data_IF_371453824398
#
_entry.id   IF_371453824398
#
_cell.length_a   1.000
_cell.length_b   1.000
_cell.length_c   1.000
_cell.angle_alpha   90.00
_cell.angle_beta   90.00
_cell.angle_gamma   90.00
#
_symmetry.space_group_name_H-M   'P 1'
#
loop_
_entity.id
_entity.type
_entity.pdbx_description
1 polymer ?
#
# COMPACT_ATOMS: atom_id res chain seq x y z
N UNK A 1 -55.90 11.95 14.40
CA UNK A 1 -56.99 12.57 15.73
C UNK A 1 -57.31 11.84 16.49
N UNK A 2 -57.56 11.97 17.65
CA UNK A 2 -57.31 12.74 18.69
C UNK A 2 -55.77 12.53 19.79
N UNK A 3 -55.03 13.05 19.55
CA UNK A 3 -54.68 14.20 20.80
C UNK A 3 -54.43 13.55 22.22
N UNK A 4 -53.23 13.79 22.66
CA UNK A 4 -52.58 14.61 24.07
C UNK A 4 -53.56 14.19 25.16
N UNK A 5 -53.07 14.25 26.21
CA UNK A 5 -51.51 15.26 27.45
C UNK A 5 -50.98 14.06 28.00
N UNK A 6 -49.87 15.40 28.49
CA UNK A 6 -48.84 15.07 29.82
C UNK A 6 -50.38 15.96 30.85
N UNK A 7 -50.20 15.18 31.98
CA UNK A 7 -49.93 16.84 32.59
C UNK A 7 -48.77 16.69 33.82
N UNK A 8 -48.05 17.97 34.16
CA UNK A 8 -46.95 18.24 34.60
C UNK A 8 -47.46 19.10 36.43
N UNK A 9 -46.12 18.79 37.52
CA UNK A 9 -46.08 19.61 38.40
C UNK A 9 -46.66 19.90 39.64
N UNK A 10 -46.06 19.65 40.75
CA UNK A 10 -46.17 20.53 42.17
C UNK A 10 -45.08 19.80 43.20
N UNK A 11 -44.28 20.57 43.59
CA UNK A 11 -43.93 21.61 44.11
C UNK A 11 -44.19 21.02 45.80
N UNK A 12 -43.81 20.97 47.11
CA UNK A 12 -43.04 21.86 47.67
C UNK A 12 -42.52 21.48 49.11
N UNK A 13 -41.72 22.45 50.03
CA UNK A 13 -41.18 22.70 51.29
C UNK A 13 -40.22 22.20 52.05
N UNK A 14 -39.08 22.28 51.98
CA UNK A 14 -38.09 23.11 53.08
C UNK A 14 -38.02 22.40 54.50
N UNK A 15 -36.80 22.61 55.25
CA UNK A 15 -36.17 23.71 55.74
C UNK A 15 -35.14 23.18 56.79
N UNK A 16 -33.85 24.27 56.82
CA UNK A 16 -32.98 23.81 58.13
C UNK A 16 -31.32 22.66 58.03
N UNK A 17 -31.05 23.67 57.68
CA UNK A 17 -29.67 23.98 58.83
C UNK A 17 -28.68 22.67 59.74
N UNK A 18 -27.41 22.54 59.46
CA UNK A 18 -26.43 23.45 59.78
C UNK A 18 -25.03 22.89 59.67
N UNK A 19 -24.34 23.53 59.36
CA UNK A 19 -22.46 23.47 60.09
C UNK A 19 -21.65 22.21 60.14
N UNK A 20 -20.89 21.69 58.94
CA UNK A 20 -19.18 21.97 59.15
C UNK A 20 -18.60 21.69 58.22
N UNK A 21 -17.46 22.00 58.47
CA UNK A 21 -16.05 22.57 56.96
C UNK A 21 -15.75 21.66 56.29
N UNK A 22 -15.06 21.66 54.91
CA UNK A 22 -13.74 20.75 54.82
C UNK A 22 -14.06 20.05 53.30
N UNK A 23 -14.04 19.98 52.31
CA UNK A 23 -12.94 20.24 51.22
C UNK A 23 -13.59 20.69 50.10
N UNK A 24 -12.50 21.36 49.44
CA UNK A 24 -12.96 22.07 48.11
C UNK A 24 -12.83 21.33 46.99
N UNK A 25 -13.30 21.08 46.44
CA UNK A 25 -13.48 20.22 44.26
C UNK A 25 -14.80 21.42 43.52
N UNK A 26 -13.39 22.49 42.85
CA UNK A 26 -13.91 22.92 41.79
C UNK A 26 -14.21 22.45 40.62
N UNK A 27 -15.15 21.49 40.37
CA UNK A 27 -14.80 21.30 39.20
C UNK A 27 -15.17 22.22 37.88
N UNK A 28 -13.81 21.74 37.21
CA UNK A 28 -14.21 23.09 35.85
C UNK A 28 -14.88 22.00 35.06
N UNK A 29 -15.66 22.37 34.36
CA UNK A 29 -16.69 21.94 33.14
C UNK A 29 -15.73 22.24 32.04
N UNK A 30 -15.29 20.91 32.22
CA UNK A 30 -14.32 20.94 30.78
C UNK A 30 -15.48 20.76 29.67
N UNK A 31 -15.45 21.56 28.26
CA UNK A 31 -16.34 21.27 27.15
C UNK A 31 -14.97 20.55 26.85
N UNK A 32 -15.30 19.32 26.48
CA UNK A 32 -14.66 18.50 25.28
C UNK A 32 -14.94 19.17 24.13
N UNK A 33 -13.86 19.54 23.68
CA UNK A 33 -13.92 20.19 21.73
C UNK A 33 -13.57 19.11 21.33
N UNK A 34 -14.46 18.50 20.76
CA UNK A 34 -14.44 16.87 19.58
C UNK A 34 -13.87 17.35 18.55
N UNK A 35 -13.10 18.29 18.36
CA UNK A 35 -12.23 18.72 17.18
C UNK A 35 -11.19 17.64 17.31
N UNK A 36 -11.20 17.00 15.44
CA UNK A 36 -10.05 15.91 15.62
C UNK A 36 -8.68 16.58 15.81
N UNK A 37 -8.04 15.66 16.88
CA UNK A 37 -6.67 16.20 17.13
C UNK A 37 -5.74 16.47 15.93
N UNK A 38 -5.65 17.20 15.44
CA UNK A 38 -4.76 17.88 14.43
C UNK A 38 -3.10 17.70 14.68
N UNK A 39 -2.67 16.34 14.79
CA UNK A 39 -1.55 15.74 15.33
C UNK A 39 -0.19 15.18 14.08
N UNK A 40 -0.83 15.54 13.16
CA UNK A 40 -0.40 14.80 11.48
C UNK A 40 0.53 15.44 10.73
N UNK A 41 1.16 16.96 11.34
CA UNK A 41 1.35 17.59 9.90
C UNK A 41 2.85 17.63 9.29
N UNK A 42 3.59 16.64 10.72
CA UNK A 42 5.42 16.40 9.97
C UNK A 42 5.50 15.16 9.66
N UNK A 43 4.37 14.38 9.36
CA UNK A 43 4.71 12.72 8.73
C UNK A 43 5.50 13.07 7.80
N UNK A 44 6.38 11.76 7.38
CA UNK A 44 6.65 11.53 5.78
C UNK A 44 5.55 11.25 4.91
N UNK A 45 5.28 11.53 4.06
CA UNK A 45 4.70 10.55 3.26
C UNK A 45 5.01 10.22 1.63
N UNK A 46 4.28 9.17 1.08
CA UNK A 46 4.77 8.56 -0.16
C UNK A 46 4.60 9.58 -1.34
N UNK A 47 5.65 9.83 -2.23
CA UNK A 47 5.42 10.52 -3.06
C UNK A 47 4.76 9.83 -4.24
N UNK A 48 4.35 8.75 -4.49
CA UNK A 48 3.78 7.66 -5.17
C UNK A 48 2.45 7.87 -4.70
N UNK A 49 1.94 7.21 -3.62
CA UNK A 49 0.10 7.34 -3.06
C UNK A 49 -0.49 8.21 -2.23
N UNK A 50 0.98 9.05 -1.80
CA UNK A 50 0.29 10.35 -0.56
C UNK A 50 -0.21 9.30 0.55
N UNK A 51 -0.27 8.25 1.22
CA UNK A 51 -0.18 7.34 2.35
C UNK A 51 1.06 7.90 2.88
N UNK A 52 1.01 8.36 4.60
CA UNK A 52 1.83 8.88 4.86
C UNK A 52 2.64 7.48 5.97
N UNK A 53 4.03 7.54 5.98
CA UNK A 53 4.47 6.52 6.87
C UNK A 53 4.44 6.52 8.47
N UNK A 54 3.33 5.60 8.72
CA UNK A 54 3.06 4.93 10.19
C UNK A 54 3.75 4.21 11.25
N UNK A 55 4.41 4.56 12.09
CA UNK A 55 5.05 3.31 12.99
C UNK A 55 4.28 3.76 14.42
N UNK A 56 3.39 2.55 14.19
CA UNK A 56 2.77 2.23 15.74
C UNK A 56 3.91 1.26 16.60
N UNK A 57 5.10 1.18 16.54
CA UNK A 57 6.00 0.05 17.27
C UNK A 57 6.39 1.17 18.56
N UNK A 58 6.26 2.45 18.24
CA UNK A 58 6.55 3.70 19.43
C UNK A 58 5.88 4.31 19.87
N UNK A 59 4.46 4.27 19.55
CA UNK A 59 3.50 5.36 20.19
C UNK A 59 2.58 4.79 21.60
N UNK A 60 2.66 3.22 21.56
CA UNK A 60 1.72 2.73 22.30
C UNK A 60 2.98 2.28 24.05
N UNK A 61 3.19 3.31 24.53
CA UNK A 61 3.27 2.75 25.85
C UNK A 61 2.94 1.77 27.23
N UNK A 62 1.58 1.52 26.61
CA UNK A 62 0.67 0.27 26.89
C UNK A 62 1.32 -0.96 26.53
N UNK A 63 1.77 -1.09 25.67
CA UNK A 63 2.27 -2.75 25.22
C UNK A 63 3.65 -2.58 25.56
N UNK A 64 4.49 -1.55 25.92
CA UNK A 64 5.63 -1.44 26.70
C UNK A 64 5.58 -2.21 27.91
N UNK A 65 4.85 -1.86 28.49
CA UNK A 65 4.42 -2.44 30.43
C UNK A 65 4.02 -3.22 30.54
N UNK A 66 3.28 -4.23 29.62
CA UNK A 66 2.71 -5.41 30.46
C UNK A 66 3.09 -6.90 29.53
N UNK A 67 3.61 -6.74 28.76
CA UNK A 67 4.35 -7.98 28.30
C UNK A 67 6.12 -8.38 28.71
N UNK A 68 6.05 -8.69 30.16
CA UNK A 68 6.90 -9.45 30.45
C UNK A 68 7.15 -10.77 29.39
N UNK A 69 7.87 -11.03 29.30
CA UNK A 69 8.85 -11.81 28.67
C UNK A 69 8.62 -12.47 26.90
N UNK A 70 7.99 -11.50 26.44
CA UNK A 70 7.71 -12.00 24.68
C UNK A 70 8.44 -11.20 23.94
N UNK A 71 9.55 -11.23 23.74
CA UNK A 71 10.26 -10.04 22.82
C UNK A 71 10.02 -10.50 21.68
N UNK A 72 9.40 -9.46 20.95
CA UNK A 72 9.30 -9.37 19.07
C UNK A 72 10.73 -9.74 19.20
N UNK A 73 10.87 -10.65 18.29
CA UNK A 73 12.35 -11.50 18.23
C UNK A 73 13.20 -10.67 17.63
N UNK A 74 14.26 -10.21 18.73
CA UNK A 74 15.84 -9.73 18.23
C UNK A 74 15.61 -8.80 16.94
N UNK A 75 14.93 -7.76 16.66
CA UNK A 75 15.55 -7.12 15.45
C UNK A 75 16.44 -6.06 16.16
N UNK A 76 17.65 -6.39 15.90
CA UNK A 76 18.53 -5.24 15.96
C UNK A 76 18.88 -4.27 15.16
N UNK A 77 18.52 -2.69 15.54
CA UNK A 77 19.07 -2.06 14.18
C UNK A 77 20.21 -2.12 13.28
N UNK A 78 20.64 -1.62 12.21
CA UNK A 78 21.94 -1.65 11.18
C UNK A 78 21.59 -1.88 10.15
N UNK A 79 23.04 -2.80 9.37
CA UNK A 79 22.65 -2.92 7.98
C UNK A 79 22.00 -4.23 7.61
N UNK A 80 21.23 -4.69 6.56
CA UNK A 80 20.76 -5.55 6.52
C UNK A 80 20.50 -5.55 4.72
N UNK A 81 20.45 -6.79 4.04
CA UNK A 81 20.28 -6.62 2.67
C UNK A 81 18.45 -5.92 2.24
N UNK A 82 18.15 -5.28 1.16
CA UNK A 82 17.06 -4.88 1.10
C UNK A 82 15.92 -5.83 0.93
N UNK A 83 16.54 -7.20 0.16
CA UNK A 83 14.87 -8.20 0.26
C UNK A 83 14.63 -8.60 1.72
N UNK A 84 15.84 -8.37 2.36
CA UNK A 84 15.12 -9.06 3.92
C UNK A 84 14.51 -8.06 4.28
N UNK A 85 14.39 -6.58 4.53
CA UNK A 85 13.86 -5.43 5.11
C UNK A 85 12.25 -5.44 4.17
N UNK A 86 12.71 -5.64 3.09
CA UNK A 86 11.38 -5.51 2.15
C UNK A 86 10.13 -6.86 2.69
N UNK A 87 10.74 -8.13 2.84
CA UNK A 87 10.25 -9.51 3.14
C UNK A 87 9.46 -9.65 4.86
N UNK A 88 9.61 -8.42 5.08
CA UNK A 88 8.98 -8.47 6.53
C UNK A 88 7.47 -8.83 7.14
N UNK A 89 7.03 -10.50 6.94
CA UNK A 89 6.61 -11.14 7.36
C UNK A 89 6.62 -11.57 9.05
N UNK A 90 8.06 -10.45 9.36
CA UNK A 90 8.74 -11.28 10.83
C UNK A 90 8.26 -10.58 12.05
N UNK A 91 7.57 -9.21 11.92
CA UNK A 91 7.22 -9.31 12.95
C UNK A 91 5.83 -9.39 13.67
N UNK A 92 5.12 -9.26 13.09
CA UNK A 92 3.93 -10.40 13.53
C UNK A 92 3.10 -11.06 12.36
N UNK A 93 3.41 -12.59 12.92
CA UNK A 93 2.23 -13.70 11.54
C UNK A 93 0.74 -13.30 11.91
N UNK A 94 0.75 -12.91 10.17
CA UNK A 94 -0.55 -12.14 9.74
C UNK A 94 -0.97 -11.02 9.77
N UNK A 95 -0.26 -9.77 9.78
CA UNK A 95 0.46 -8.79 9.46
C UNK A 95 1.28 -7.85 8.53
N UNK A 96 0.62 -7.18 7.34
CA UNK A 96 1.32 -6.87 6.36
C UNK A 96 1.59 -5.29 6.34
N UNK A 97 3.20 -5.48 6.71
CA UNK A 97 3.48 -3.71 7.41
C UNK A 97 4.16 -2.97 5.84
N UNK A 98 3.01 -3.72 5.19
CA UNK A 98 3.97 -3.18 3.40
C UNK A 98 4.36 -1.60 3.43
N UNK A 99 3.53 -0.96 4.50
CA UNK A 99 3.94 0.55 4.37
C UNK A 99 4.81 1.48 4.99
N UNK A 100 5.53 0.42 5.91
CA UNK A 100 6.73 1.17 6.72
C UNK A 100 8.08 1.06 5.74
N UNK A 101 8.42 -0.56 5.32
CA UNK A 101 9.84 -0.36 4.20
C UNK A 101 9.57 1.04 3.27
N UNK A 102 10.83 1.72 3.49
CA UNK A 102 10.95 3.35 2.92
C UNK A 102 12.13 3.07 1.70
N UNK A 103 12.19 3.73 0.51
CA UNK A 103 13.17 3.99 -0.13
C UNK A 103 13.16 5.04 -0.29
N UNK A 104 13.74 5.63 -1.23
CA UNK A 104 14.53 7.61 -1.09
C UNK A 104 14.55 7.93 -2.35
N UNK A 105 14.31 8.29 -3.30
CA UNK A 105 14.41 8.98 -4.53
C UNK A 105 15.23 10.15 -4.66
N UNK A 106 16.48 9.80 -4.43
CA UNK A 106 17.95 10.64 -3.91
C UNK A 106 17.99 12.28 -5.18
N UNK A 107 17.94 13.03 -5.10
CA UNK A 107 18.22 13.93 -5.93
C UNK A 107 19.71 14.98 -5.35
N UNK A 108 20.44 15.02 -6.02
CA UNK A 108 21.81 15.76 -5.81
C UNK A 108 21.21 17.31 -6.60
N UNK A 109 21.11 18.90 -5.45
CA UNK A 109 20.96 19.63 -5.96
C UNK A 109 22.47 19.71 -6.82
N UNK A 110 23.49 20.02 -6.74
CA UNK A 110 24.64 20.38 -7.27
C UNK A 110 24.86 19.73 -8.66
N UNK A 111 25.02 18.38 -8.44
CA UNK A 111 25.02 17.75 -10.24
C UNK A 111 23.58 17.74 -10.91
N UNK A 112 22.41 17.47 -10.21
CA UNK A 112 20.85 17.38 -10.98
C UNK A 112 21.01 15.78 -11.04
N UNK A 113 21.92 15.17 -10.58
CA UNK A 113 21.73 13.35 -10.59
C UNK A 113 20.49 12.51 -9.57
N UNK A 114 19.78 11.51 -10.01
CA UNK A 114 18.77 11.04 -9.67
C UNK A 114 19.21 9.58 -9.30
N UNK A 115 19.04 8.95 -8.11
CA UNK A 115 19.18 7.87 -7.86
C UNK A 115 18.09 7.14 -7.03
N UNK A 116 18.10 5.75 -6.87
CA UNK A 116 17.01 5.13 -5.76
C UNK A 116 18.27 4.66 -5.01
N UNK A 117 17.76 4.73 -3.46
CA UNK A 117 18.10 4.35 -1.91
C UNK A 117 18.02 3.07 -2.31
N UNK A 118 19.00 2.74 -1.26
CA UNK A 118 18.00 1.25 -0.59
C UNK A 118 17.37 1.15 0.07
N UNK A 119 16.95 0.45 0.89
CA UNK A 119 15.15 0.25 1.75
C UNK A 119 16.03 0.60 3.22
N UNK A 120 15.04 1.68 4.07
CA UNK A 120 15.30 1.84 4.91
C UNK A 120 13.94 1.71 6.20
N UNK A 121 14.02 1.51 7.36
CA UNK A 121 12.95 1.36 8.87
C UNK A 121 13.50 2.38 9.40
N UNK A 122 12.89 3.83 9.42
CA UNK A 122 13.68 4.70 10.30
C UNK A 122 12.91 4.57 11.69
N UNK A 123 13.44 5.26 12.77
CA UNK A 123 12.98 4.88 14.28
C UNK A 123 11.62 5.82 14.25
N UNK A 124 11.89 6.58 13.52
CA UNK A 124 11.13 8.08 13.54
C UNK A 124 9.60 8.07 12.37
N UNK A 125 9.49 9.03 11.93
CA UNK A 125 8.56 9.22 11.20
C UNK A 125 8.30 10.32 10.26
N UNK A 126 9.33 11.15 11.37
CA UNK A 126 9.51 12.74 10.65
C UNK A 126 10.68 12.90 10.59
N UNK A 127 11.49 13.96 10.49
CA UNK A 127 12.87 14.67 10.32
C UNK A 127 13.87 13.80 9.24
N UNK A 128 15.04 13.82 9.16
CA UNK A 128 16.07 13.40 8.36
C UNK A 128 16.24 12.16 9.07
N UNK A 129 16.65 11.31 8.33
CA UNK A 129 17.18 9.96 8.63
C UNK A 129 18.45 9.12 7.79
N UNK A 130 18.98 8.65 7.95
CA UNK A 130 20.00 7.34 7.20
C UNK A 130 19.26 6.43 6.32
N UNK A 131 19.65 6.50 5.08
CA UNK A 131 18.96 5.55 4.18
C UNK A 131 20.80 4.86 3.65
N UNK A 132 20.48 3.57 2.86
CA UNK A 132 21.46 3.14 2.40
C UNK A 132 21.67 3.75 0.61
N UNK A 133 23.15 3.80 0.52
CA UNK A 133 23.49 4.38 -0.82
C UNK A 133 22.96 3.13 -1.69
N UNK A 134 23.16 2.14 -1.51
CA UNK A 134 22.91 1.54 -2.72
C UNK A 134 21.76 0.29 -2.39
N UNK A 135 20.99 0.46 -3.96
CA UNK A 135 19.38 0.13 -3.98
C UNK A 135 19.40 -1.29 -3.28
N UNK A 136 20.25 -2.69 -3.07
CA UNK A 136 20.25 -3.30 -2.73
C UNK A 136 20.34 -4.01 -1.33
N UNK A 137 21.06 -2.69 -0.38
CA UNK A 137 21.08 -2.54 1.04
C UNK A 137 20.09 -2.24 1.87
N UNK A 138 19.86 -3.30 2.83
CA UNK A 138 18.73 -2.46 3.57
C UNK A 138 19.39 -1.57 5.30
N UNK A 139 18.18 -0.82 5.67
CA UNK A 139 18.79 -0.25 7.00
C UNK A 139 17.42 -0.48 8.05
N UNK A 140 17.67 -0.34 9.40
CA UNK A 140 17.01 -0.60 10.30
C UNK A 140 17.21 0.60 11.12
N UNK A 141 16.71 1.28 11.74
CA UNK A 141 16.92 2.15 13.00
C UNK A 141 17.92 3.32 12.54
N UNK A 142 18.78 2.71 12.22
CA UNK A 142 20.12 3.77 12.13
C UNK A 142 21.40 2.52 11.93
N UNK A 143 22.95 3.51 11.27
CA UNK A 143 23.51 2.73 11.20
C UNK A 143 24.49 2.33 12.68
N UNK A 144 24.64 1.29 13.45
CA UNK A 144 25.38 1.18 14.37
C UNK A 144 27.11 1.79 14.67
N UNK A 145 27.70 1.64 13.93
CA UNK A 145 28.99 2.49 13.49
C UNK A 145 29.57 2.90 12.20
N UNK A 146 30.91 3.27 12.69
CA UNK A 146 31.62 4.12 11.16
C UNK A 146 31.36 3.96 9.88
N UNK A 147 31.68 2.18 9.55
CA UNK A 147 31.85 1.69 9.03
C UNK A 147 30.50 1.51 8.14
N UNK A 148 29.31 0.96 8.81
CA UNK A 148 27.85 0.87 8.06
C UNK A 148 27.29 2.52 7.92
N UNK A 149 28.09 3.60 8.81
CA UNK A 149 27.34 4.66 8.22
C UNK A 149 27.86 5.60 7.06
N UNK A 150 29.28 5.06 6.92
CA UNK A 150 29.48 5.56 5.69
C UNK A 150 29.06 4.91 4.15
N UNK A 151 28.01 3.72 4.57
CA UNK A 151 27.39 3.22 3.32
C UNK A 151 26.20 3.85 3.21
N UNK A 152 25.82 4.79 4.15
CA UNK A 152 24.28 5.42 4.23
C UNK A 152 24.78 6.60 3.75
N UNK A 153 23.44 7.37 3.21
CA UNK A 153 23.64 9.01 3.20
C UNK A 153 22.34 9.20 4.29
N UNK A 154 22.22 10.70 4.74
CA UNK A 154 20.76 11.55 5.55
C UNK A 154 20.87 12.65 4.77
N UNK A 155 20.01 12.22 3.92
CA UNK A 155 19.58 13.38 2.82
C UNK A 155 18.24 14.26 3.65
N UNK A 156 18.42 15.62 2.87
CA UNK A 156 17.31 16.69 3.31
C UNK A 156 15.99 15.93 2.99
N UNK A 157 15.15 15.68 3.82
CA UNK A 157 13.77 15.52 3.63
C UNK A 157 12.91 16.01 3.61
N UNK A 158 11.91 17.02 2.18
CA UNK A 158 10.75 17.95 2.11
C UNK A 158 9.83 17.94 3.09
N UNK A 159 9.59 18.39 4.12
CA UNK A 159 8.66 18.90 5.04
C UNK A 159 8.11 19.49 4.46
N UNK A 160 6.57 20.24 4.64
CA UNK A 160 5.65 20.70 3.90
C UNK A 160 5.68 22.02 4.52
N UNK A 161 5.67 23.19 3.98
CA UNK A 161 5.55 24.26 5.22
C UNK A 161 6.52 25.00 5.69
N UNK A 162 7.92 24.08 5.58
CA UNK A 162 8.70 24.21 6.26
C UNK A 162 9.82 24.96 4.71
N UNK A 163 11.28 25.34 4.59
CA UNK A 163 11.98 25.90 3.53
C UNK A 163 13.10 25.21 4.03
N UNK A 164 13.90 24.93 3.57
CA UNK A 164 15.67 24.04 3.94
C UNK A 164 16.12 24.72 4.98
N UNK A 165 16.03 26.20 5.01
CA UNK A 165 16.96 26.51 6.46
C UNK A 165 15.81 26.58 7.42
N UNK A 166 14.74 25.90 7.60
CA UNK A 166 13.80 25.88 8.61
C UNK A 166 13.89 24.47 8.79
N UNK A 167 14.46 23.58 8.06
CA UNK A 167 14.21 21.80 8.28
C UNK A 167 15.48 22.10 9.22
N UNK A 168 16.60 22.91 8.56
CA UNK A 168 17.91 22.29 9.01
C UNK A 168 18.04 23.36 10.36
N UNK A 169 17.57 24.19 10.84
CA UNK A 169 16.99 24.67 12.05
C UNK A 169 17.03 24.70 13.43
N UNK A 170 15.78 23.27 12.72
CA UNK A 170 14.93 22.40 13.78
C UNK A 170 16.25 21.41 13.80
N UNK A 171 17.59 21.41 13.47
CA UNK A 171 18.06 20.10 13.63
C UNK A 171 19.59 20.50 13.70
N UNK A 172 19.93 21.76 14.00
CA UNK A 172 21.58 22.09 14.71
C UNK A 172 21.40 22.60 16.35
N UNK A 173 20.41 21.95 16.67
CA UNK A 173 20.76 22.59 18.04
C UNK A 173 21.48 21.46 19.27
N UNK A 174 21.42 20.04 18.35
CA UNK A 174 22.41 19.27 19.08
C UNK A 174 24.06 19.45 19.01
N UNK A 175 24.49 19.45 19.94
CA UNK A 175 25.97 19.52 19.46
C UNK A 175 27.03 18.25 18.82
N UNK A 176 25.96 17.61 18.36
CA UNK A 176 26.85 16.51 17.84
C UNK A 176 26.62 16.66 16.27
N UNK A 177 27.82 15.85 15.68
CA UNK A 177 28.38 16.26 14.26
C UNK A 177 27.30 15.26 13.49
N UNK A 178 25.77 15.16 13.55
CA UNK A 178 25.52 14.82 12.48
C UNK A 178 25.11 15.86 11.05
N UNK A 179 26.14 15.46 10.67
CA UNK A 179 26.10 16.11 8.95
C UNK A 179 25.00 16.07 8.28
N UNK A 180 23.25 16.26 8.05
CA UNK A 180 22.58 15.87 7.33
C UNK A 180 22.85 16.61 5.75
N UNK A 181 23.57 15.83 4.83
CA UNK A 181 24.08 15.42 3.50
C UNK A 181 22.98 17.26 2.82
N UNK A 182 23.90 18.56 2.83
CA UNK A 182 23.33 19.56 2.29
C UNK A 182 23.25 19.44 0.73
N UNK A 183 23.82 18.55 0.44
CA UNK A 183 24.24 18.10 -1.19
C UNK A 183 22.40 17.62 -1.83
N UNK A 184 22.08 16.28 -0.82
CA UNK A 184 21.34 15.44 -1.11
C UNK A 184 19.71 15.64 -1.04
N UNK A 185 18.89 15.63 -1.73
CA UNK A 185 17.49 15.85 -1.40
C UNK A 185 16.83 13.87 -1.41
N UNK A 186 16.18 13.56 -0.12
CA UNK A 186 15.92 12.82 -0.61
C UNK A 186 13.73 12.74 -0.47
N UNK A 187 13.05 11.98 -1.47
CA UNK A 187 11.89 12.04 -1.94
C UNK A 187 11.32 10.44 -1.51
N UNK A 188 10.51 10.64 -0.18
CA UNK A 188 9.95 9.06 0.20
C UNK A 188 9.24 8.25 -0.66
N UNK A 189 9.31 7.17 -0.78
CA UNK A 189 8.46 6.51 -1.36
C UNK A 189 8.43 4.98 -0.81
N UNK A 190 7.04 4.08 -0.64
CA UNK A 190 6.97 3.10 0.03
C UNK A 190 7.83 1.86 -0.78
N UNK A 191 8.59 0.68 0.00
CA UNK A 191 9.64 0.55 -1.07
C UNK A 191 8.37 -0.64 -1.75
N UNK A 192 6.89 -0.83 -1.65
CA UNK A 192 5.73 -1.76 -2.22
C UNK A 192 5.49 -1.07 -3.23
N UNK A 193 5.30 0.81 -2.82
CA UNK A 193 5.04 1.61 -4.18
C UNK A 193 6.06 1.63 -5.19
N UNK A 194 7.00 1.40 -4.93
CA UNK A 194 8.43 1.60 -5.68
C UNK A 194 8.59 -0.02 -6.43
N UNK A 195 8.13 -1.30 -6.18
CA UNK A 195 8.28 -2.58 -6.86
C UNK A 195 7.65 -2.43 -7.82
N UNK A 196 5.72 -2.15 -7.27
CA UNK A 196 4.56 -1.96 -8.08
C UNK A 196 4.95 -1.21 -9.12
N UNK A 197 6.40 0.33 -9.12
CA UNK A 197 6.11 0.81 -10.03
C UNK A 197 7.16 -0.02 -11.57
N UNK A 198 8.15 -0.95 -11.20
CA UNK A 198 9.10 -1.41 -11.68
C UNK A 198 7.81 -2.57 -12.64
N UNK A 199 6.69 -2.67 -12.45
CA UNK A 199 6.09 -3.96 -13.23
C UNK A 199 5.09 -2.49 -14.16
N UNK A 200 5.39 -1.45 -13.78
CA UNK A 200 4.23 -0.50 -14.60
C UNK A 200 5.48 0.23 -15.63
N UNK A 201 4.03 0.55 -16.45
CA UNK A 201 5.23 1.58 -17.58
C UNK A 201 5.88 2.31 -17.47
N UNK A 202 6.08 2.66 -16.21
CA UNK A 202 6.40 4.21 -15.73
C UNK A 202 8.29 3.39 -14.97
N UNK A 203 7.91 2.42 -15.16
CA UNK A 203 9.58 1.71 -14.57
C UNK A 203 10.33 1.55 -15.40
N UNK A 204 9.73 1.11 -16.57
CA UNK A 204 10.62 1.84 -18.44
C UNK A 204 11.32 3.41 -18.41
N UNK A 205 10.18 4.44 -17.73
CA UNK A 205 10.13 5.78 -17.96
C UNK A 205 11.53 6.07 -16.52
N UNK A 206 11.68 5.52 -15.81
CA UNK A 206 12.31 5.80 -14.50
C UNK A 206 13.79 5.34 -14.69
N UNK A 207 14.00 4.30 -15.29
CA UNK A 207 15.26 3.57 -16.10
C UNK A 207 16.02 4.42 -16.57
N UNK A 208 14.71 5.19 -17.76
CA UNK A 208 15.89 5.97 -18.35
C UNK A 208 15.99 7.21 -18.02
N UNK A 209 14.86 7.64 -17.34
CA UNK A 209 15.22 9.19 -16.71
C UNK A 209 14.25 9.52 -15.26
N UNK A 210 14.65 9.12 -14.29
CA UNK A 210 14.64 8.57 -12.97
C UNK A 210 14.11 10.36 -12.73
N UNK A 211 14.51 11.41 -13.34
CA UNK A 211 14.46 12.90 -12.78
C UNK A 211 13.23 13.40 -13.27
N UNK A 212 12.89 13.26 -14.38
CA UNK A 212 11.61 13.48 -15.19
C UNK A 212 10.24 12.63 -14.15
N UNK A 213 10.37 11.48 -13.88
CA UNK A 213 9.44 10.34 -13.11
C UNK A 213 9.44 11.65 -11.18
N UNK A 214 10.92 11.83 -10.63
CA UNK A 214 10.86 12.66 -9.48
C UNK A 214 10.05 13.64 -9.57
N UNK A 215 9.95 14.44 -10.95
CA UNK A 215 9.46 16.10 -10.87
C UNK A 215 8.30 15.75 -11.13
N UNK A 216 7.51 14.33 -12.02
CA UNK A 216 6.12 14.21 -12.21
C UNK A 216 5.36 14.26 -10.58
N UNK A 217 6.23 13.34 -10.35
CA UNK A 217 5.65 12.50 -8.54
C UNK A 217 5.38 13.80 -7.56
N UNK A 218 6.61 14.83 -7.62
CA UNK A 218 6.49 16.02 -6.90
C UNK A 218 5.46 16.98 -7.35
N UNK A 219 5.08 17.14 -8.47
CA UNK A 219 4.08 17.98 -9.31
C UNK A 219 2.58 17.15 -8.73
N UNK A 220 2.51 15.71 -8.91
CA UNK A 220 1.23 15.37 -8.59
C UNK A 220 1.03 15.68 -7.08
N UNK A 221 2.43 15.09 -6.36
CA UNK A 221 2.19 15.02 -4.84
C UNK A 221 1.95 16.70 -4.50
N UNK A 222 2.54 17.68 -4.76
CA UNK A 222 2.00 19.39 -4.36
C UNK A 222 0.31 19.23 -5.21
N UNK A 223 -0.09 19.16 -6.13
CA UNK A 223 -1.08 19.12 -6.54
C UNK A 223 -2.63 18.45 -5.95
N UNK A 224 -2.32 17.76 -5.41
CA UNK A 224 -3.27 16.02 -4.66
C UNK A 224 -2.92 16.31 -2.75
N UNK A 225 -1.84 17.08 -2.60
CA UNK A 225 -1.61 17.38 -0.92
C UNK A 225 -3.16 17.64 -0.08
N UNK A 226 -4.11 18.51 -0.74
CA UNK A 226 -5.15 18.44 -0.34
C UNK A 226 -6.46 17.30 0.27
N UNK A 227 -5.86 16.08 -0.12
CA UNK A 227 -6.70 15.42 -0.68
C UNK A 227 -5.59 14.31 0.78
N UNK A 228 -5.72 14.27 2.05
CA UNK A 228 -5.31 13.17 2.55
C UNK A 228 -6.41 11.87 2.14
N UNK A 229 -5.39 10.39 2.24
CA UNK A 229 -6.17 9.88 1.63
C UNK A 229 -6.56 9.12 3.34
N UNK A 230 -7.25 9.86 3.40
CA UNK A 230 -8.39 8.98 4.95
C UNK A 230 -8.23 7.71 4.58
N UNK A 231 -8.10 6.38 5.63
CA UNK A 231 -8.09 5.10 5.67
C UNK A 231 -6.21 4.65 5.89
N UNK A 232 -6.40 4.59 7.04
CA UNK A 232 -5.00 3.74 7.48
C UNK A 232 -4.79 2.46 6.86
N UNK A 233 -3.45 2.49 6.03
CA UNK A 233 -2.92 0.70 5.83
C UNK A 233 -3.34 -0.02 6.59
N UNK A 234 -2.60 0.66 8.12
CA UNK A 234 -3.24 -0.43 8.95
C UNK A 234 -4.43 -1.31 9.67
N UNK A 235 -5.27 -1.20 8.68
CA UNK A 235 -6.65 -2.07 8.29
C UNK A 235 -6.11 -3.20 7.55
N UNK A 236 -5.42 -2.92 6.25
CA UNK A 236 -5.20 -3.87 5.88
C UNK A 236 -3.97 -4.24 6.06
N UNK A 237 -4.62 -5.86 6.19
CA UNK A 237 -3.96 -6.90 6.64
C UNK A 237 -2.91 -7.85 5.38
N UNK A 238 -3.14 -7.11 4.56
CA UNK A 238 -2.18 -7.86 3.41
C UNK A 238 -1.60 -6.64 2.29
N UNK A 239 -0.35 -7.43 1.62
CA UNK A 239 0.39 -6.85 1.22
C UNK A 239 -0.33 -6.65 -0.56
N UNK A 240 -0.70 -5.23 -0.66
CA UNK A 240 -1.55 -4.98 -2.26
C UNK A 240 -0.15 -5.42 -3.23
N UNK A 241 1.12 -5.55 -3.51
CA UNK A 241 1.95 -5.97 -4.52
C UNK A 241 2.40 -7.29 -4.20
N UNK A 242 2.44 -7.89 -3.20
CA UNK A 242 2.94 -9.29 -3.45
C UNK A 242 1.70 -9.84 -2.62
N UNK A 243 0.34 -9.73 -2.98
CA UNK A 243 -0.70 -9.68 -2.63
C UNK A 243 -0.97 -11.61 -2.28
N UNK A 244 -1.05 -12.18 -1.43
CA UNK A 244 -0.90 -13.29 -0.93
C UNK A 244 -2.60 -13.99 -1.66
N UNK A 245 -3.49 -13.55 -2.13
CA UNK A 245 -4.64 -14.24 -2.51
C UNK A 245 -4.47 -14.48 -4.22
N UNK A 246 -3.23 -13.77 -4.53
CA UNK A 246 -3.09 -14.24 -6.33
C UNK A 246 -1.98 -14.96 -6.19
N UNK A 247 -1.40 -15.04 -5.52
CA UNK A 247 0.12 -16.71 -5.27
C UNK A 247 -0.90 -17.48 -4.90
N UNK A 248 -1.97 -17.69 -4.02
CA UNK A 248 -2.52 -18.95 -3.77
C UNK A 248 -3.42 -19.85 -4.78
N UNK A 249 -4.08 -18.28 -5.48
CA UNK A 249 -4.60 -18.59 -6.57
C UNK A 249 -4.05 -19.46 -8.23
N UNK A 250 -2.49 -18.79 -7.91
CA UNK A 250 -1.69 -19.26 -8.96
C UNK A 250 -1.21 -20.53 -8.50
N UNK A 251 -0.95 -20.92 -7.26
CA UNK A 251 -0.37 -22.48 -6.85
C UNK A 251 -1.58 -23.49 -6.95
N UNK A 252 -2.59 -22.96 -6.10
CA UNK A 252 -4.06 -23.64 -7.21
C UNK A 252 -4.48 -24.24 -8.21
N UNK A 253 -3.87 -23.31 -9.00
CA UNK A 253 -4.55 -23.52 -10.77
C UNK A 253 -3.12 -24.51 -11.13
N UNK A 254 -2.01 -24.10 -10.70
CA UNK A 254 -0.65 -24.72 -11.47
C UNK A 254 -0.80 -26.67 -10.89
N UNK A 255 -1.18 -26.23 -9.38
CA UNK A 255 -1.05 -28.06 -8.87
C UNK A 255 -2.10 -28.93 -9.17
N UNK A 256 -3.05 -28.73 -10.20
CA UNK A 256 -4.24 -29.92 -10.53
C UNK A 256 -4.06 -31.09 -11.51
N UNK A 257 -2.86 -30.60 -12.00
CA UNK A 257 -2.83 -31.26 -13.24
C UNK A 257 -2.02 -32.97 -12.74
N UNK A 258 -1.84 -33.22 -11.49
CA UNK A 258 -1.43 -34.42 -11.16
C UNK A 258 -2.38 -35.52 -10.78
N UNK A 259 -3.53 -35.17 -10.33
CA UNK A 259 -4.69 -36.00 -9.76
C UNK A 259 -5.46 -36.55 -10.93
N UNK A 260 -5.92 -35.81 -11.64
CA UNK A 260 -6.87 -35.73 -12.94
C UNK A 260 -6.52 -36.95 -13.87
N UNK A 261 -5.91 -37.90 -13.50
CA UNK A 261 -5.75 -38.99 -15.36
C UNK A 261 -6.04 -40.36 -15.19
N UNK A 262 -7.16 -40.13 -13.85
CA UNK A 262 -7.87 -41.49 -14.09
C UNK A 262 -9.12 -40.95 -13.60
N UNK A 263 -9.71 -41.09 -14.59
CA UNK A 263 -11.82 -41.21 -15.35
C UNK A 263 -11.93 -40.49 -15.69
N UNK A 264 -11.12 -40.67 -17.24
CA UNK A 264 -12.03 -40.38 -18.94
C UNK A 264 -12.88 -42.01 -18.57
N UNK A 265 -13.92 -41.41 -18.19
CA UNK A 265 -15.19 -42.53 -18.82
C UNK A 265 -15.45 -41.83 -19.85
N UNK A 266 -16.04 -42.69 -21.10
CA UNK A 266 -16.43 -42.76 -21.92
C UNK A 266 -17.77 -41.88 -21.85
N UNK A 267 -17.95 -40.64 -22.31
CA UNK A 267 -19.01 -39.92 -22.27
C UNK A 267 -19.10 -39.82 -24.08
N UNK A 268 -20.52 -40.67 -24.53
CA UNK A 268 -20.79 -40.95 -25.44
C UNK A 268 -21.47 -39.33 -26.45
N UNK A 269 -21.16 -39.30 -27.60
CA UNK A 269 -21.79 -38.79 -28.30
C UNK A 269 -21.54 -36.93 -28.13
N UNK A 270 -20.70 -36.36 -29.51
CA UNK A 270 -20.48 -35.32 -29.40
C UNK A 270 -21.83 -34.45 -29.24
N UNK A 271 -22.38 -33.41 -28.34
CA UNK A 271 -23.36 -32.52 -28.53
C UNK A 271 -23.18 -31.82 -29.84
N UNK A 272 -24.20 -32.25 -30.66
CA UNK A 272 -24.40 -31.37 -32.32
C UNK A 272 -24.72 -29.89 -31.27
N UNK A 273 -23.83 -29.24 -32.09
CA UNK A 273 -23.09 -27.81 -31.69
C UNK A 273 -24.79 -26.92 -32.00
N UNK A 274 -25.30 -26.34 -31.14
CA UNK A 274 -26.74 -25.41 -31.76
C UNK A 274 -26.22 -24.66 -32.68
N UNK A 275 -26.85 -25.17 -33.62
CA UNK A 275 -26.63 -23.73 -34.80
C UNK A 275 -27.09 -22.35 -34.27
N UNK A 276 -26.64 -22.23 -33.63
CA UNK A 276 -26.61 -19.82 -32.99
C UNK A 276 -25.81 -19.83 -34.28
N UNK A 277 -27.16 -18.47 -34.79
CA UNK A 277 -26.39 -17.29 -35.65
C UNK A 277 -25.16 -16.49 -34.59
N UNK A 278 -24.35 -16.72 -33.83
CA UNK A 278 -23.60 -16.21 -33.09
C UNK A 278 -22.32 -16.88 -33.70
N UNK A 279 -22.55 -17.92 -34.59
CA UNK A 279 -21.08 -18.44 -35.09
C UNK A 279 -21.10 -17.81 -36.41
N UNK A 280 -22.01 -17.24 -36.53
CA UNK A 280 -21.85 -16.66 -38.53
C UNK A 280 -21.17 -15.05 -37.84
N UNK A 281 -20.77 -14.90 -36.89
CA UNK A 281 -20.02 -13.40 -36.64
C UNK A 281 -18.17 -13.56 -36.85
N UNK A 282 -17.15 -12.72 -37.40
CA UNK A 282 -16.02 -12.83 -36.53
C UNK A 282 -15.45 -13.10 -35.24
N UNK A 283 -14.68 -13.69 -35.40
CA UNK A 283 -13.97 -14.08 -33.78
C UNK A 283 -13.88 -12.66 -33.35
N UNK A 284 -13.10 -11.84 -33.98
CA UNK A 284 -13.04 -10.56 -33.46
C UNK A 284 -14.23 -10.00 -33.07
N UNK A 285 -15.08 -9.96 -33.68
CA UNK A 285 -16.73 -9.27 -33.08
C UNK A 285 -16.98 -10.20 -31.84
N UNK A 286 -16.99 -11.67 -31.98
CA UNK A 286 -17.31 -12.15 -30.72
C UNK A 286 -16.46 -12.00 -29.76
N UNK A 287 -15.12 -11.88 -29.77
CA UNK A 287 -13.96 -11.31 -28.85
C UNK A 287 -14.75 -9.75 -28.28
N UNK A 288 -14.59 -8.71 -29.07
CA UNK A 288 -15.16 -7.49 -28.36
C UNK A 288 -16.35 -7.78 -27.45
N UNK A 289 -17.46 -8.91 -28.14
CA UNK A 289 -18.52 -9.06 -27.40
C UNK A 289 -18.72 -9.06 -26.14
N UNK A 290 -17.60 -10.51 -26.05
CA UNK A 290 -17.21 -11.13 -24.97
C UNK A 290 -16.55 -10.18 -23.79
N UNK A 291 -15.62 -9.11 -24.45
CA UNK A 291 -15.06 -7.87 -24.14
C UNK A 291 -16.05 -7.07 -22.48
N UNK A 292 -17.38 -7.21 -23.30
CA UNK A 292 -18.29 -6.45 -22.24
C UNK A 292 -19.00 -7.59 -21.15
N UNK A 293 -18.46 -8.82 -21.30
CA UNK A 293 -19.29 -9.80 -20.13
C UNK A 293 -18.35 -10.46 -19.08
N UNK A 294 -18.84 -10.10 -18.16
CA UNK A 294 -18.07 -10.94 -16.69
C UNK A 294 -17.47 -12.27 -17.42
N UNK A 295 -16.47 -12.97 -16.70
CA UNK A 295 -15.79 -14.56 -17.22
C UNK A 295 -17.11 -15.71 -16.47
N UNK A 296 -17.50 -15.49 -16.15
CA UNK A 296 -18.80 -16.19 -15.65
C UNK A 296 -19.80 -16.34 -16.48
N UNK A 297 -20.38 -15.10 -17.16
CA UNK A 297 -21.27 -15.02 -18.13
C UNK A 297 -20.62 -15.82 -19.51
N UNK A 298 -19.50 -15.51 -19.77
CA UNK A 298 -18.96 -16.22 -20.76
C UNK A 298 -18.44 -17.80 -20.70
N UNK A 299 -18.15 -18.21 -19.29
CA UNK A 299 -18.57 -19.07 -18.77
C UNK A 299 -19.99 -20.37 -19.35
N UNK A 300 -21.07 -19.29 -19.53
CA UNK A 300 -22.54 -19.96 -19.10
C UNK A 300 -22.82 -19.42 -20.53
N UNK A 301 -22.39 -18.85 -21.04
CA UNK A 301 -22.42 -18.47 -23.52
C UNK A 301 -21.37 -19.80 -23.75
N UNK A 302 -20.25 -20.26 -23.16
CA UNK A 302 -19.79 -21.51 -23.39
C UNK A 302 -20.42 -23.06 -23.67
N UNK A 303 -21.04 -22.77 -22.23
CA UNK A 303 -21.70 -24.03 -22.04
C UNK A 303 -23.27 -24.30 -22.73
N UNK A 304 -24.10 -23.21 -23.09
CA UNK A 304 -25.21 -23.01 -23.58
C UNK A 304 -24.93 -23.03 -25.17
N UNK A 305 -23.87 -22.89 -25.58
CA UNK A 305 -23.82 -23.08 -27.00
C UNK A 305 -22.61 -24.38 -27.49
N UNK A 306 -22.05 -24.62 -26.44
CA UNK A 306 -21.09 -25.48 -26.93
C UNK A 306 -19.72 -24.82 -27.54
N UNK A 307 -19.45 -23.74 -27.33
CA UNK A 307 -18.47 -22.85 -28.20
C UNK A 307 -17.17 -23.21 -27.14
N UNK A 308 -15.80 -23.72 -27.84
CA UNK A 308 -14.75 -23.52 -27.83
C UNK A 308 -13.72 -22.48 -27.52
N UNK A 309 -13.46 -22.54 -26.57
CA UNK A 309 -12.51 -21.27 -26.11
C UNK A 309 -11.19 -21.77 -25.37
N UNK A 310 -9.70 -21.44 -25.70
CA UNK A 310 -8.84 -21.83 -25.77
C UNK A 310 -8.31 -21.04 -24.48
N UNK A 311 -6.54 -21.19 -24.04
CA UNK A 311 -5.98 -21.12 -22.97
C UNK A 311 -5.94 -19.36 -23.39
N UNK A 312 -5.59 -19.22 -24.71
CA UNK A 312 -5.59 -17.79 -25.31
C UNK A 312 -6.00 -16.43 -25.00
N UNK A 313 -7.50 -16.99 -25.32
CA UNK A 313 -8.28 -16.51 -24.81
C UNK A 313 -8.72 -16.30 -23.08
N UNK A 314 -8.38 -17.17 -22.83
CA UNK A 314 -8.68 -17.05 -21.47
C UNK A 314 -7.08 -16.35 -20.24
N UNK A 315 -6.50 -16.51 -20.80
CA UNK A 315 -5.22 -15.48 -20.89
C UNK A 315 -5.36 -13.61 -20.98
N UNK A 316 -6.03 -13.59 -22.15
CA UNK A 316 -6.37 -12.25 -22.51
C UNK A 316 -6.70 -11.86 -21.98
N UNK A 317 -8.07 -12.22 -21.37
CA UNK A 317 -8.96 -11.77 -19.93
C UNK A 317 -8.17 -11.51 -18.78
N UNK A 318 -7.35 -11.89 -18.31
CA UNK A 318 -6.65 -11.28 -17.07
C UNK A 318 -5.58 -10.60 -17.39
N UNK A 319 -6.19 -9.06 -16.35
CA UNK A 319 -5.61 -7.58 -16.50
C UNK A 319 -4.34 -7.28 -16.19
N UNK A 320 -3.25 -8.14 -16.81
CA UNK A 320 -1.59 -8.31 -16.11
C UNK A 320 -1.38 -6.87 -15.69
N UNK A 321 -1.95 -5.45 -15.94
CA UNK A 321 -1.58 -4.41 -15.35
C UNK A 321 -1.40 -5.03 -13.73
N UNK A 322 -2.70 -5.40 -13.24
CA UNK A 322 -2.91 -5.63 -11.92
C UNK A 322 -2.44 -6.90 -11.54
N UNK A 323 -2.25 -7.96 -12.02
CA UNK A 323 -1.88 -9.49 -11.95
C UNK A 323 -0.78 -9.55 -12.58
N UNK A 324 0.34 -8.63 -12.24
CA UNK A 324 1.69 -8.58 -12.92
C UNK A 324 2.41 -9.97 -12.62
N UNK A 325 2.37 -10.89 -11.54
CA UNK A 325 2.81 -12.32 -11.42
C UNK A 325 2.14 -13.44 -12.33
N UNK A 326 1.32 -12.97 -12.91
CA UNK A 326 0.92 -13.63 -14.01
C UNK A 326 1.88 -13.79 -15.07
N UNK A 327 2.66 -12.66 -15.83
CA UNK A 327 3.26 -12.63 -16.90
C UNK A 327 4.45 -13.58 -16.75
N UNK A 328 4.69 -13.88 -15.68
CA UNK A 328 6.15 -14.33 -15.34
C UNK A 328 5.74 -15.61 -15.42
N UNK A 329 4.47 -16.78 -15.33
CA UNK A 329 3.96 -17.69 -15.42
C UNK A 329 3.64 -18.80 -16.64
N UNK A 330 3.79 -19.40 -17.20
CA UNK A 330 3.86 -19.68 -18.49
C UNK A 330 3.89 -21.46 -18.79
N UNK A 331 3.44 -22.18 -17.93
CA UNK A 331 3.57 -23.63 -17.58
C UNK A 331 2.56 -24.21 -16.60
N UNK A 332 1.03 -25.19 -17.09
CA UNK A 332 0.51 -26.09 -16.27
C UNK A 332 -0.34 -25.18 -15.71
N UNK A 333 -0.68 -23.96 -16.23
CA UNK A 333 -1.73 -23.61 -15.56
C UNK A 333 -3.50 -23.23 -16.31
N UNK A 334 -4.18 -24.04 -15.44
CA UNK A 334 -5.50 -23.84 -16.21
C UNK A 334 -5.84 -22.72 -16.63
N UNK A 335 -6.11 -21.66 -17.28
CA UNK A 335 -6.47 -20.22 -17.40
C UNK A 335 -7.37 -19.94 -17.39
N UNK A 336 -8.50 -20.58 -17.55
CA UNK A 336 -10.32 -20.16 -17.49
C UNK A 336 -10.26 -20.33 -16.04
N UNK A 337 -9.63 -21.57 -14.88
CA UNK A 337 -9.73 -21.29 -13.94
C UNK A 337 -9.00 -20.32 -12.94
N UNK A 338 -8.22 -20.04 -13.38
CA UNK A 338 -7.36 -18.87 -12.58
C UNK A 338 -7.82 -17.94 -12.99
N UNK A 339 -8.37 -17.09 -14.30
CA UNK A 339 -9.23 -16.32 -14.67
C UNK A 339 -10.58 -15.50 -14.13
N UNK A 340 -11.31 -17.13 -13.26
CA UNK A 340 -12.37 -16.88 -12.99
C UNK A 340 -11.96 -16.66 -11.19
N UNK A 341 -11.12 -17.14 -11.03
CA UNK A 341 -10.65 -16.78 -9.46
C UNK A 341 -10.05 -15.16 -9.46
N UNK A 342 -9.63 -14.96 -9.66
CA UNK A 342 -8.89 -13.52 -10.23
C UNK A 342 -9.98 -12.71 -9.76
N UNK A 343 -10.74 -12.83 -10.68
CA UNK A 343 -11.75 -11.89 -10.98
C UNK A 343 -12.68 -12.05 -9.44
N UNK A 344 -13.17 -12.73 -9.07
CA UNK A 344 -13.67 -12.99 -7.98
C UNK A 344 -12.75 -12.67 -6.66
N UNK A 345 -11.63 -12.39 -6.76
CA UNK A 345 -10.74 -11.94 -5.70
C UNK A 345 -10.44 -10.42 -5.86
N UNK A 346 -10.82 -10.08 -6.87
CA UNK A 346 -10.82 -8.63 -7.20
C UNK A 346 -11.67 -7.61 -6.80
N UNK A 347 -13.01 -8.53 -6.61
CA UNK A 347 -14.56 -7.44 -5.87
C UNK A 347 -14.06 -7.76 -4.49
N UNK A 348 -13.42 -8.51 -3.88
CA UNK A 348 -13.58 -8.54 -2.16
C UNK A 348 -12.53 -8.44 -1.64
N UNK A 349 -11.31 -8.18 -2.37
CA UNK A 349 -9.83 -8.20 -1.48
C UNK A 349 -9.62 -6.85 -1.57
N UNK A 350 -9.91 -6.18 -0.30
CA UNK A 350 -9.29 -5.03 0.31
C UNK A 350 -7.01 -4.52 -0.54
N UNK A 351 -7.03 -5.70 -0.40
CA UNK A 351 -5.33 -5.50 -0.91
C UNK A 351 -5.43 -5.46 -2.47
N UNK A 352 -6.30 -5.97 -2.93
CA UNK A 352 -6.45 -5.59 -4.79
C UNK A 352 -6.81 -4.39 -5.12
N UNK A 353 -8.08 -3.84 -4.14
CA UNK A 353 -8.64 -2.66 -4.09
C UNK A 353 -7.48 -1.23 -3.97
N UNK A 354 -6.31 -1.50 -2.99
CA UNK A 354 -5.35 -0.73 -2.90
C UNK A 354 -4.48 -0.80 -3.67
N UNK A 355 -4.03 -1.99 -4.25
CA UNK A 355 -2.91 -2.22 -5.63
C UNK A 355 -4.06 -1.40 -6.55
N UNK A 356 -5.02 -1.05 -6.70
CA UNK A 356 -5.60 -0.84 -7.63
C UNK A 356 -5.75 1.10 -7.80
N UNK A 357 -5.73 1.26 -6.63
CA UNK A 357 -5.42 2.85 -6.09
C UNK A 357 -4.19 3.14 -6.45
N UNK A 358 -3.02 2.34 -5.89
CA UNK A 358 -1.49 1.99 -6.58
C UNK A 358 -1.48 2.60 -7.77
N UNK A 359 -1.95 1.65 -8.41
CA UNK A 359 -2.03 1.64 -10.02
C UNK A 359 -2.60 2.86 -10.42
N UNK A 360 -3.27 3.38 -10.06
CA UNK A 360 -3.43 4.42 -10.25
C UNK A 360 -3.32 5.83 -10.21
N UNK A 361 -2.57 6.25 -8.88
CA UNK A 361 -1.61 6.89 -8.43
C UNK A 361 -0.26 6.71 -9.54
N UNK A 362 0.43 5.88 -10.06
CA UNK A 362 1.55 5.66 -11.32
C UNK A 362 0.81 5.92 -12.49
N UNK A 363 -0.68 5.91 -12.97
CA UNK A 363 -0.69 6.36 -14.27
C UNK A 363 -0.82 7.49 -14.21
N UNK A 364 -1.53 8.36 -13.37
CA UNK A 364 -1.29 9.73 -12.88
C UNK A 364 -0.17 10.51 -13.02
N UNK A 365 0.89 9.86 -13.05
CA UNK A 365 2.77 9.92 -12.88
C UNK A 365 3.04 10.12 -13.64
N UNK A 366 2.60 8.98 -14.52
CA UNK A 366 2.72 8.45 -16.11
C UNK A 366 2.38 9.96 -17.10
N UNK A 367 1.04 10.06 -16.84
CA UNK A 367 0.65 11.37 -17.65
C UNK A 367 1.51 12.81 -17.53
N UNK A 368 1.61 12.89 -16.53
CA UNK A 368 2.71 14.08 -16.16
C UNK A 368 3.82 13.67 -16.64
N UNK A 369 4.30 12.51 -17.03
CA UNK A 369 6.18 12.53 -17.76
C UNK A 369 5.73 12.59 -19.11
N UNK A 370 4.67 12.39 -19.73
CA UNK A 370 4.46 12.38 -21.50
C UNK A 370 3.78 14.04 -21.72
N UNK A 371 3.58 14.77 -20.80
CA UNK A 371 2.52 16.22 -20.92
C UNK A 371 4.64 16.97 -21.28
N UNK A 372 5.70 16.65 -21.12
CA UNK A 372 6.61 17.63 -21.38
C UNK A 372 7.62 16.45 -22.39
#
# INVERSE_FOLDING_TARGET
MPKKAVPEHHTLFNDSSSIYESSGDEQSDGLYDDSPRVVDEDFHQCYICGFAFYSQIYSDDRYVNDVSGHRYGSIRGGMYKAFKVENMDMYIPGSSWWWMPRRLILHSVKTGKCQISGVAIPLENYGPFHVPWKKADGLISGPRDDAERKKTIEPIIPIRGKNKSQILQDYDDDEDEYRVSTEWVGYPVHARCWELLTHHQLGIVAEKNLKDVMQAMRQRHDQKMWKRVLGLPDEWSDDPVRTKCVRTALEQTTRKRSRNKEKVSRQKGSPRVRESRLFLLPWEVLNMVFGYLTSQAVVNVQRALHLPLDDDFWRSRIRTKIFHEVETTTRGINWKHLCLKLERRLERSEALAARQHLLSCLDEILALCASK
#
